data_IF_467610450587
#
_entry.id   IF_467610450587
#
_cell.length_a   1.000
_cell.length_b   1.000
_cell.length_c   1.000
_cell.angle_alpha   90.00
_cell.angle_beta   90.00
_cell.angle_gamma   90.00
#
_symmetry.space_group_name_H-M   'P 1'
#
loop_
_entity.id
_entity.type
_entity.pdbx_description
1 polymer ?
#
# COMPACT_ATOMS: atom_id res chain seq x y z
N UNK A 1 -0.32 9.72 -21.28
CA UNK A 1 -0.09 8.72 -21.26
C UNK A 1 0.59 8.93 -20.21
N UNK A 2 0.80 9.32 -18.81
CA UNK A 2 1.54 10.19 -18.37
C UNK A 2 2.92 9.08 -17.57
N UNK A 3 4.09 9.43 -18.47
CA UNK A 3 5.13 8.55 -17.75
C UNK A 3 5.88 8.76 -16.15
N UNK A 4 4.87 8.10 -15.05
CA UNK A 4 5.70 8.46 -13.60
C UNK A 4 7.00 8.29 -13.64
N UNK A 5 7.64 7.53 -13.78
CA UNK A 5 9.52 7.39 -13.91
C UNK A 5 10.03 8.35 -14.68
N UNK A 6 9.47 9.04 -15.75
CA UNK A 6 10.31 10.50 -16.48
C UNK A 6 9.79 11.68 -15.26
N UNK A 7 8.79 11.29 -14.78
CA UNK A 7 8.26 12.72 -13.76
C UNK A 7 9.15 12.58 -12.76
N UNK A 8 9.28 11.48 -11.98
CA UNK A 8 10.08 11.08 -10.78
C UNK A 8 11.70 11.75 -11.40
N UNK A 9 12.32 10.86 -12.45
CA UNK A 9 13.30 11.74 -13.02
C UNK A 9 13.82 13.51 -13.12
N UNK A 10 12.31 13.89 -13.47
CA UNK A 10 12.78 15.31 -13.55
C UNK A 10 12.46 15.89 -12.35
N UNK A 11 11.49 15.56 -11.54
CA UNK A 11 11.69 15.77 -10.33
C UNK A 11 12.83 15.98 -9.19
N UNK A 12 13.71 14.31 -9.17
CA UNK A 12 14.67 13.99 -8.73
C UNK A 12 16.29 14.44 -9.10
N UNK A 13 16.15 15.39 -10.89
CA UNK A 13 17.32 16.22 -11.07
C UNK A 13 17.16 17.11 -10.90
N UNK A 14 16.06 17.89 -10.41
CA UNK A 14 15.69 19.47 -10.31
C UNK A 14 15.98 19.38 -8.52
N UNK A 15 15.95 18.29 -7.89
CA UNK A 15 16.03 18.17 -6.31
C UNK A 15 17.60 17.93 -5.76
N UNK A 16 18.28 17.79 -6.71
CA UNK A 16 19.68 17.59 -6.18
C UNK A 16 20.84 18.88 -5.94
N UNK A 17 20.15 20.14 -6.81
CA UNK A 17 20.80 21.35 -6.55
C UNK A 17 19.89 21.73 -5.46
N UNK A 18 19.46 21.40 -4.28
CA UNK A 18 19.09 21.75 -3.11
C UNK A 18 19.27 20.76 -2.41
N UNK A 19 20.24 19.61 -2.42
CA UNK A 19 20.84 18.45 -1.54
C UNK A 19 21.60 19.07 -0.39
N UNK A 20 20.89 19.53 0.73
CA UNK A 20 21.60 20.26 1.93
C UNK A 20 20.33 21.14 2.49
N UNK A 21 19.61 21.63 2.11
CA UNK A 21 18.08 22.29 2.40
C UNK A 21 17.18 20.95 3.65
N UNK A 22 17.26 20.59 4.76
CA UNK A 22 16.69 19.94 5.56
C UNK A 22 14.98 20.14 6.14
N UNK A 23 14.56 21.37 5.70
CA UNK A 23 13.59 21.56 5.76
C UNK A 23 12.68 22.40 4.23
N UNK A 24 12.53 21.51 3.60
CA UNK A 24 11.81 21.71 2.06
C UNK A 24 10.69 21.44 2.27
N UNK A 25 9.43 22.65 2.27
CA UNK A 25 7.65 22.68 2.18
C UNK A 25 7.59 22.63 0.90
N UNK A 26 7.56 22.04 0.15
CA UNK A 26 6.73 22.21 -1.56
C UNK A 26 5.33 22.45 -1.26
N UNK A 27 4.58 23.64 -0.78
CA UNK A 27 3.73 24.28 -1.24
C UNK A 27 3.40 26.22 -1.58
N UNK A 28 2.80 26.79 -2.38
CA UNK A 28 2.02 27.78 -2.89
C UNK A 28 2.49 28.70 -1.09
N UNK A 29 1.86 28.03 0.33
CA UNK A 29 1.89 28.99 0.92
C UNK A 29 3.41 29.34 1.64
N UNK A 30 4.30 27.47 1.14
CA UNK A 30 5.61 27.76 1.50
C UNK A 30 6.57 28.79 0.33
N UNK A 31 6.23 28.63 -0.85
CA UNK A 31 6.71 29.68 -1.82
C UNK A 31 6.81 31.05 -1.69
N UNK A 32 5.42 31.44 -1.28
CA UNK A 32 5.22 33.01 -0.37
C UNK A 32 6.01 33.03 0.18
N UNK A 33 6.00 32.69 1.45
CA UNK A 33 6.89 32.95 2.63
C UNK A 33 8.37 32.54 2.35
N UNK A 34 8.81 32.11 1.62
CA UNK A 34 10.27 32.03 1.14
C UNK A 34 10.69 33.49 0.23
N UNK A 35 9.70 33.96 -0.35
CA UNK A 35 10.14 34.77 -1.41
C UNK A 35 9.73 36.31 -0.66
N UNK A 36 8.71 36.44 0.26
CA UNK A 36 8.45 37.52 0.66
C UNK A 36 9.37 38.06 1.72
N UNK A 37 9.76 36.59 2.92
CA UNK A 37 10.68 36.90 3.76
C UNK A 37 12.46 36.63 3.99
N UNK A 38 12.62 36.57 2.72
CA UNK A 38 14.01 36.02 2.52
C UNK A 38 14.66 37.06 1.13
N UNK A 39 13.66 37.59 0.56
CA UNK A 39 14.00 38.49 -0.57
C UNK A 39 14.87 38.25 -1.63
N UNK A 40 14.66 36.73 -2.12
CA UNK A 40 15.70 35.88 -2.79
C UNK A 40 15.90 36.58 -4.22
N UNK A 41 16.81 36.43 -5.16
CA UNK A 41 16.78 37.16 -6.23
C UNK A 41 15.72 36.48 -7.48
N UNK A 42 15.17 36.93 -8.47
CA UNK A 42 14.78 36.95 -9.35
C UNK A 42 14.75 35.56 -10.14
N UNK A 43 16.18 34.99 -10.01
CA UNK A 43 16.65 33.71 -10.87
C UNK A 43 16.18 32.58 -9.35
N UNK A 44 16.51 32.85 -8.32
CA UNK A 44 15.83 32.01 -7.06
C UNK A 44 14.55 31.95 -7.05
N UNK A 45 14.21 33.12 -7.30
CA UNK A 45 12.57 33.14 -6.68
C UNK A 45 11.99 32.12 -8.17
N UNK A 46 12.16 32.24 -9.55
CA UNK A 46 12.02 31.71 -10.94
C UNK A 46 12.42 29.62 -10.31
N UNK A 47 13.57 29.41 -10.18
CA UNK A 47 13.81 28.07 -9.64
C UNK A 47 12.75 27.72 -8.72
N UNK A 48 12.57 28.02 -7.33
CA UNK A 48 11.99 27.65 -6.21
C UNK A 48 10.72 27.41 -6.86
N UNK A 49 9.59 28.17 -7.90
CA UNK A 49 8.69 27.72 -8.03
C UNK A 49 8.66 26.98 -9.14
N UNK A 50 9.21 26.97 -10.29
CA UNK A 50 9.79 25.96 -11.35
C UNK A 50 9.66 24.52 -10.78
N UNK A 51 10.24 24.45 -9.25
CA UNK A 51 10.42 23.20 -8.21
C UNK A 51 8.92 22.98 -7.70
N UNK A 52 8.46 23.85 -7.02
CA UNK A 52 6.72 23.78 -6.76
C UNK A 52 5.71 23.51 -7.46
N UNK A 53 5.62 23.89 -9.18
CA UNK A 53 5.19 23.62 -9.99
C UNK A 53 5.21 22.05 -10.44
N UNK A 54 6.75 21.84 -10.86
CA UNK A 54 7.27 20.19 -10.90
C UNK A 54 6.89 18.92 -9.59
N UNK A 55 6.70 19.85 -8.50
CA UNK A 55 6.13 18.66 -7.34
C UNK A 55 4.80 18.18 -7.46
N UNK A 56 3.91 19.77 -7.97
CA UNK A 56 2.48 19.42 -7.80
C UNK A 56 2.04 18.88 -9.29
N UNK A 57 2.96 18.94 -10.19
CA UNK A 57 2.41 18.07 -11.08
C UNK A 57 3.03 16.66 -10.79
N UNK A 58 4.08 16.01 -10.75
CA UNK A 58 4.34 14.77 -9.84
C UNK A 58 3.22 14.20 -9.10
N UNK A 59 2.75 14.96 -8.06
CA UNK A 59 2.25 14.66 -6.61
C UNK A 59 0.32 14.12 -7.41
N UNK A 60 0.02 15.19 -8.49
CA UNK A 60 -1.15 14.94 -9.07
C UNK A 60 -1.03 13.68 -9.96
N UNK A 61 0.26 13.04 -10.66
CA UNK A 61 -0.27 12.21 -11.41
C UNK A 61 0.22 10.80 -10.46
N UNK A 62 0.93 10.66 -9.66
CA UNK A 62 0.82 9.59 -8.32
C UNK A 62 -0.30 9.79 -8.11
N UNK A 63 -1.12 10.46 -7.58
CA UNK A 63 -2.55 10.28 -6.84
C UNK A 63 -3.79 10.21 -8.14
N UNK A 64 -3.62 10.16 -9.16
CA UNK A 64 -4.37 9.54 -10.46
C UNK A 64 -3.97 7.98 -10.75
N UNK A 65 -2.61 7.79 -10.93
CA UNK A 65 -2.48 6.07 -10.70
C UNK A 65 -3.06 5.62 -9.39
N UNK A 66 -2.74 6.04 -8.05
CA UNK A 66 -3.37 5.69 -6.97
C UNK A 66 -4.92 4.93 -7.07
N UNK A 67 -5.65 5.99 -8.01
CA UNK A 67 -6.67 6.06 -7.94
C UNK A 67 -7.58 5.21 -9.26
N UNK A 68 -6.87 5.18 -10.07
CA UNK A 68 -6.70 3.98 -10.85
C UNK A 68 -6.95 2.64 -10.38
N UNK A 69 -5.54 2.51 -9.79
CA UNK A 69 -4.98 1.26 -9.52
C UNK A 69 -6.41 0.76 -8.37
N UNK A 70 -6.73 1.73 -7.34
CA UNK A 70 -8.18 1.25 -6.59
C UNK A 70 -9.34 0.55 -7.37
N UNK A 71 -9.21 1.91 -8.57
CA UNK A 71 -10.87 1.38 -9.45
C UNK A 71 -10.42 -0.22 -9.82
N UNK A 72 -9.19 -0.47 -10.48
CA UNK A 72 -8.92 -1.46 -11.21
C UNK A 72 -8.90 -2.53 -10.39
N UNK A 73 -8.43 -2.49 -8.83
CA UNK A 73 -8.62 -3.49 -7.98
C UNK A 73 -10.58 -3.56 -7.64
N UNK A 74 -10.76 -2.76 -7.58
CA UNK A 74 -12.57 -2.80 -7.72
C UNK A 74 -13.15 -3.46 -8.55
N UNK A 75 -12.68 -3.32 -9.76
CA UNK A 75 -13.28 -4.38 -11.21
C UNK A 75 -13.04 -5.30 -10.95
N UNK A 76 -11.75 -6.01 -10.16
CA UNK A 76 -11.70 -7.30 -10.74
C UNK A 76 -12.73 -8.10 -9.51
N UNK A 77 -13.72 -7.85 -8.65
CA UNK A 77 -14.15 -8.43 -7.73
C UNK A 77 -15.95 -8.44 -7.80
N UNK A 78 -16.08 -9.12 -8.20
CA UNK A 78 -17.98 -9.31 -8.49
C UNK A 78 -18.86 -8.68 -7.43
N UNK A 79 -19.31 -8.25 -7.61
CA UNK A 79 -20.07 -7.31 -5.91
C UNK A 79 -21.09 -8.58 -5.49
N UNK A 80 -21.23 -9.30 -6.31
CA UNK A 80 -21.78 -11.01 -5.50
C UNK A 80 -20.86 -11.97 -4.68
N UNK A 81 -19.93 -11.57 -4.74
CA UNK A 81 -19.27 -12.51 -4.09
C UNK A 81 -18.38 -12.28 -3.23
N UNK A 82 -18.74 -12.63 -2.20
CA UNK A 82 -17.74 -12.83 0.08
C UNK A 82 -16.85 -13.36 -0.78
N UNK A 83 -15.46 -12.59 -1.10
CA UNK A 83 -14.31 -13.01 -1.27
C UNK A 83 -13.02 -11.88 -0.78
N UNK A 84 -12.23 -12.30 -0.57
CA UNK A 84 -10.60 -11.63 0.30
C UNK A 84 -10.03 -11.75 -1.11
N UNK A 85 -9.04 -10.74 -1.41
CA UNK A 85 -7.77 -10.37 -2.24
C UNK A 85 -6.78 -10.47 -1.32
N UNK A 86 -5.60 -12.14 -0.72
CA UNK A 86 -4.82 -12.19 -0.37
C UNK A 86 -3.50 -11.98 -1.21
N UNK A 87 -2.32 -11.35 -0.38
CA UNK A 87 -1.07 -11.48 -1.38
C UNK A 87 -0.31 -12.91 -0.97
N UNK A 88 0.61 -13.30 -1.78
CA UNK A 88 0.91 -14.39 -1.84
C UNK A 88 1.37 -14.78 -0.42
N UNK A 89 2.46 -13.24 0.48
CA UNK A 89 2.80 -13.41 1.35
C UNK A 89 1.49 -13.74 2.74
N UNK A 90 0.61 -13.58 2.42
CA UNK A 90 -0.85 -13.71 3.40
C UNK A 90 -1.27 -14.76 3.24
N UNK A 91 -1.32 -16.04 2.03
CA UNK A 91 -1.39 -17.22 1.57
C UNK A 91 -0.42 -18.36 2.37
N UNK A 92 1.01 -17.51 2.62
CA UNK A 92 2.33 -18.30 2.79
C UNK A 92 1.98 -18.36 4.16
N UNK A 93 1.70 -17.28 5.80
CA UNK A 93 1.29 -17.15 6.70
C UNK A 93 0.05 -17.89 7.38
N UNK A 94 -0.98 -18.29 6.52
CA UNK A 94 -1.87 -19.10 6.36
C UNK A 94 -1.32 -20.89 6.28
N UNK A 95 -0.48 -20.98 5.64
CA UNK A 95 0.02 -22.21 5.22
C UNK A 95 1.08 -22.44 6.63
N UNK A 96 2.30 -21.52 6.89
CA UNK A 96 2.73 -21.50 7.94
C UNK A 96 2.47 -22.26 9.75
N UNK A 97 1.11 -21.04 9.47
CA UNK A 97 -0.18 -21.44 10.87
C UNK A 97 -0.62 -22.74 11.16
N UNK A 98 -0.74 -23.19 9.86
CA UNK A 98 -1.42 -24.63 9.67
C UNK A 98 -0.73 -26.06 9.75
N UNK A 99 0.87 -25.68 9.57
CA UNK A 99 1.87 -26.15 9.58
C UNK A 99 3.00 -25.40 10.68
N UNK A 100 2.87 -25.45 11.76
CA UNK A 100 3.93 -24.22 12.35
C UNK A 100 5.01 -25.47 12.87
N UNK A 101 4.90 -26.79 12.99
CA UNK A 101 6.27 -27.63 13.40
C UNK A 101 7.27 -28.00 12.22
N UNK A 102 6.88 -27.68 11.33
CA UNK A 102 7.62 -27.84 9.99
C UNK A 102 8.40 -26.76 9.60
N UNK A 103 10.18 -26.79 9.92
CA UNK A 103 11.08 -25.97 8.97
C UNK A 103 10.56 -25.77 8.19
N UNK A 104 10.56 -24.77 7.44
CA UNK A 104 10.54 -23.99 5.80
C UNK A 104 11.56 -23.48 5.65
N UNK A 105 12.46 -25.02 5.28
CA UNK A 105 13.55 -24.87 4.69
C UNK A 105 13.47 -24.63 3.49
N UNK A 106 14.13 -23.34 2.78
CA UNK A 106 14.06 -22.61 1.29
C UNK A 106 13.14 -23.61 0.19
N UNK A 107 12.01 -23.32 0.17
CA UNK A 107 11.21 -22.88 -0.82
C UNK A 107 10.44 -24.99 -1.31
N UNK A 108 10.71 -26.03 0.05
CA UNK A 108 10.30 -27.39 0.03
C UNK A 108 9.42 -27.30 1.15
N UNK A 109 7.97 -27.71 0.39
CA UNK A 109 6.84 -27.90 1.19
C UNK A 109 6.73 -29.32 1.58
N UNK A 110 6.55 -30.13 2.58
CA UNK A 110 6.52 -31.62 2.84
C UNK A 110 5.05 -32.14 2.22
N UNK A 111 5.00 -33.60 2.55
CA UNK A 111 3.69 -33.94 1.94
C UNK A 111 2.53 -33.67 2.63
N UNK A 112 2.59 -33.14 3.81
CA UNK A 112 1.94 -33.53 5.37
C UNK A 112 1.98 -31.89 5.31
N UNK A 113 2.83 -30.79 4.93
CA UNK A 113 1.70 -29.22 4.42
C UNK A 113 1.31 -29.06 3.85
N UNK A 114 1.53 -30.33 2.53
CA UNK A 114 0.35 -29.86 1.26
C UNK A 114 -0.69 -30.30 1.14
N UNK A 115 -1.09 -31.30 2.23
CA UNK A 115 -2.42 -32.19 2.85
C UNK A 115 -2.94 -31.37 3.41
N UNK A 116 -2.57 -30.41 4.72
CA UNK A 116 -3.09 -29.63 5.20
C UNK A 116 -4.45 -29.02 5.02
N UNK A 117 -5.77 -29.33 5.55
CA UNK A 117 -6.35 -28.58 4.84
C UNK A 117 -7.04 -27.48 5.84
N UNK A 118 -7.15 -26.08 5.40
CA UNK A 118 -7.05 -25.06 6.17
C UNK A 118 -8.19 -24.57 5.89
N UNK A 119 -9.52 -23.89 6.16
CA UNK A 119 -10.33 -23.20 6.08
C UNK A 119 -9.80 -21.69 5.57
N UNK A 120 -11.18 -20.74 5.00
CA UNK A 120 -10.79 -19.30 5.11
C UNK A 120 -12.45 -19.07 4.89
N UNK A 121 -12.85 -18.62 6.35
CA UNK A 121 -14.09 -18.28 6.75
C UNK A 121 -14.55 -16.69 7.00
N UNK A 122 -15.29 -15.92 6.81
CA UNK A 122 -15.52 -14.53 7.23
C UNK A 122 -15.92 -14.98 8.70
N UNK A 123 -15.87 -13.91 9.65
CA UNK A 123 -16.11 -14.09 10.97
C UNK A 123 -16.08 -12.29 11.25
N UNK A 124 -17.96 -12.06 11.90
CA UNK A 124 -18.28 -11.05 12.60
C UNK A 124 -17.65 -10.54 13.53
N UNK A 125 -17.63 -11.16 14.18
CA UNK A 125 -17.13 -11.32 15.32
C UNK A 125 -16.23 -11.84 15.97
N UNK A 126 -14.71 -11.94 15.08
CA UNK A 126 -13.05 -12.83 15.36
C UNK A 126 -12.55 -12.27 16.58
N UNK A 127 -11.75 -12.91 17.46
CA UNK A 127 -10.57 -12.94 18.20
C UNK A 127 -10.17 -11.01 17.54
N UNK A 128 -9.93 -11.07 16.40
CA UNK A 128 -9.13 -9.64 16.14
C UNK A 128 -10.03 -8.89 15.90
N UNK A 129 -11.00 -8.78 15.71
CA UNK A 129 -12.71 -8.01 15.27
C UNK A 129 -13.07 -8.82 13.80
N UNK A 130 -14.27 -8.34 13.00
CA UNK A 130 -14.63 -8.28 11.59
C UNK A 130 -13.64 -8.91 10.46
N UNK A 131 -13.68 -9.86 9.91
CA UNK A 131 -12.92 -9.85 8.88
C UNK A 131 -12.38 -11.59 8.78
N UNK A 132 -11.62 -11.93 7.35
CA UNK A 132 -11.32 -13.67 7.16
C UNK A 132 -10.80 -14.10 7.97
N UNK A 133 -10.42 -15.13 8.29
CA UNK A 133 -10.01 -15.90 9.78
C UNK A 133 -9.41 -17.37 8.95
N UNK A 134 -8.27 -17.72 9.35
CA UNK A 134 -7.87 -19.04 8.58
C UNK A 134 -7.34 -19.97 9.69
N UNK A 135 -7.71 -21.08 9.47
CA UNK A 135 -7.79 -22.53 10.59
C UNK A 135 -7.65 -23.75 10.38
N UNK A 136 -7.46 -24.21 11.09
CA UNK A 136 -6.71 -25.85 11.05
C UNK A 136 -8.45 -26.60 10.84
N UNK A 137 -8.97 -27.53 10.07
CA UNK A 137 -10.32 -28.28 9.65
C UNK A 137 -10.28 -28.69 10.45
N UNK A 138 -9.08 -29.75 11.26
CA UNK A 138 -9.20 -30.88 12.05
C UNK A 138 -9.20 -30.07 13.69
N UNK A 139 -8.53 -28.98 13.98
CA UNK A 139 -8.87 -28.28 15.00
C UNK A 139 -9.37 -26.85 14.88
N UNK A 140 -10.57 -26.70 14.81
CA UNK A 140 -11.14 -25.53 15.12
C UNK A 140 -10.50 -24.89 16.30
N UNK A 141 -10.63 -25.23 17.59
CA UNK A 141 -10.72 -24.84 18.55
C UNK A 141 -9.24 -24.61 18.93
N UNK A 142 -7.84 -24.67 18.25
CA UNK A 142 -6.49 -24.47 18.16
C UNK A 142 -5.83 -22.99 17.95
N UNK A 143 -7.12 -22.28 17.66
CA UNK A 143 -7.13 -20.80 17.10
C UNK A 143 -6.68 -20.44 15.85
N UNK A 144 -7.08 -18.98 15.33
CA UNK A 144 -7.26 -18.68 14.69
C UNK A 144 -6.64 -17.38 13.41
N UNK A 145 -6.01 -17.61 12.50
CA UNK A 145 -5.53 -15.85 12.00
C UNK A 145 -5.94 -15.34 11.16
N UNK A 146 -5.79 -14.21 11.55
CA UNK A 146 -6.70 -13.45 10.48
C UNK A 146 -5.95 -13.03 9.14
N UNK A 147 -6.31 -13.27 8.33
CA UNK A 147 -6.24 -12.63 6.73
C UNK A 147 -6.98 -11.38 6.00
N UNK A 148 -6.08 -10.41 5.59
CA UNK A 148 -6.29 -9.04 4.97
C UNK A 148 -6.34 -8.18 6.37
N UNK A 149 -6.67 -6.81 5.62
CA UNK A 149 -7.69 -5.83 5.82
C UNK A 149 -8.47 -6.20 5.50
N UNK A 150 -10.18 -6.51 6.01
CA UNK A 150 -11.21 -6.38 4.89
C UNK A 150 -10.77 -4.51 4.34
N UNK A 151 -10.81 -4.41 3.28
CA UNK A 151 -11.05 -3.13 2.92
C UNK A 151 -12.60 -2.64 2.50
N UNK A 152 -13.32 -3.94 2.57
CA UNK A 152 -14.83 -3.61 2.61
C UNK A 152 -15.13 -3.03 4.17
N UNK A 153 -14.83 -2.13 4.74
CA UNK A 153 -15.76 -1.67 6.02
C UNK A 153 -17.50 -1.81 5.67
N UNK A 154 -18.10 -2.45 6.36
CA UNK A 154 -19.47 -3.11 6.12
C UNK A 154 -20.00 -1.84 5.84
N UNK A 155 -20.41 -1.07 4.89
CA UNK A 155 -21.52 -0.14 4.65
C UNK A 155 -22.45 -0.78 5.15
N UNK A 156 -22.93 -0.71 6.44
CA UNK A 156 -24.22 -0.45 7.38
C UNK A 156 -24.42 0.49 7.42
N UNK A 157 -25.02 1.50 7.11
CA UNK A 157 -26.16 2.53 6.74
C UNK A 157 -26.95 2.99 5.95
#
# INVERSE_FOLDING_TARGET
MFDLNKEREAFLNTFQYYKGRRDIIFSHEHELFMTRSNNPSEIAQKEISNMNSRWDAWLRCAKHHDAELKKAKAKVVPESSYGVILTCEQLRQALEFGAPDLKIESNVFSDEQMSTELAIIYQDHGHSGEGFYSYHVEYPDEGSIKLGESELGAANE
#
